data_IF_908320766084
#
_entry.id   IF_908320766084
#
_cell.length_a   1.000
_cell.length_b   1.000
_cell.length_c   1.000
_cell.angle_alpha   90.00
_cell.angle_beta   90.00
_cell.angle_gamma   90.00
#
_symmetry.space_group_name_H-M   'P 1'
#
loop_
_entity.id
_entity.type
_entity.pdbx_description
1 polymer ?
#
# COMPACT_ATOMS: atom_id res chain seq x y z
N UNK A 1 9.20 14.92 -23.35
CA UNK A 1 8.19 15.58 -23.39
C UNK A 1 7.80 15.50 -21.66
N UNK A 2 8.02 16.16 -20.93
CA UNK A 2 7.52 15.93 -18.65
C UNK A 2 6.19 16.14 -19.01
N UNK A 3 5.32 15.02 -19.21
CA UNK A 3 3.95 14.86 -18.87
C UNK A 3 3.68 14.99 -17.35
N UNK A 4 2.47 15.81 -16.96
CA UNK A 4 2.21 15.94 -15.84
C UNK A 4 2.51 14.92 -15.04
N UNK A 5 3.07 15.03 -14.19
CA UNK A 5 3.63 13.67 -12.78
C UNK A 5 2.44 13.08 -12.40
N UNK A 6 1.36 14.26 -12.08
CA UNK A 6 -0.22 14.02 -11.23
C UNK A 6 -0.77 12.53 -12.13
N UNK A 7 -0.67 12.55 -13.60
CA UNK A 7 -1.69 11.84 -13.88
C UNK A 7 -0.77 10.72 -15.12
N UNK A 8 0.71 10.80 -15.59
CA UNK A 8 1.77 10.27 -16.01
C UNK A 8 1.76 9.15 -15.65
N UNK A 9 2.21 8.63 -14.29
CA UNK A 9 2.26 7.32 -13.07
C UNK A 9 0.97 7.01 -13.44
N UNK A 10 0.00 7.45 -13.10
CA UNK A 10 -1.41 6.62 -12.73
C UNK A 10 -2.32 5.75 -13.80
N UNK A 11 -1.55 6.91 -15.18
CA UNK A 11 -1.67 6.49 -16.95
C UNK A 11 -1.20 5.07 -17.22
N UNK A 12 0.15 5.16 -16.58
CA UNK A 12 1.31 3.64 -16.68
C UNK A 12 0.52 2.63 -16.66
N UNK A 13 -0.40 2.78 -15.23
CA UNK A 13 -1.06 1.76 -14.80
C UNK A 13 -2.42 1.27 -15.07
N UNK A 14 -2.81 2.42 -16.03
CA UNK A 14 -4.01 2.20 -16.13
C UNK A 14 -4.94 2.75 -15.50
N UNK A 15 -4.75 3.27 -14.35
CA UNK A 15 -5.61 4.32 -13.37
C UNK A 15 -6.09 5.57 -13.19
N UNK A 16 -7.09 6.23 -13.37
CA UNK A 16 -6.91 7.68 -13.14
C UNK A 16 -6.42 7.91 -11.64
N UNK A 17 -6.51 8.95 -11.58
CA UNK A 17 -5.44 10.06 -10.58
C UNK A 17 -5.95 9.46 -9.10
N UNK A 18 -7.44 10.00 -9.03
CA UNK A 18 -8.71 9.54 -7.99
C UNK A 18 -8.40 7.67 -8.00
N UNK A 19 -8.08 7.00 -8.77
CA UNK A 19 -8.27 5.72 -8.05
C UNK A 19 -6.92 5.47 -7.71
N UNK A 20 -6.05 5.71 -7.91
CA UNK A 20 -4.31 5.65 -7.72
C UNK A 20 -4.16 6.13 -6.43
N UNK A 21 -5.09 7.18 -5.72
CA UNK A 21 -4.76 8.04 -5.00
C UNK A 21 -5.91 7.38 -3.63
N UNK A 22 -6.94 6.81 -4.28
CA UNK A 22 -7.70 6.35 -2.69
C UNK A 22 -6.83 5.11 -2.91
N UNK A 23 -5.82 4.15 -3.62
CA UNK A 23 -5.43 2.96 -3.34
C UNK A 23 -4.33 3.12 -2.52
N UNK A 24 -3.45 3.88 -3.10
CA UNK A 24 -2.52 4.60 -2.24
C UNK A 24 -2.53 4.63 -1.05
N UNK A 25 -3.19 5.86 -0.85
CA UNK A 25 -3.26 6.13 0.51
C UNK A 25 -4.09 5.50 1.44
N UNK A 26 -4.99 4.34 1.24
CA UNK A 26 -5.59 3.52 1.96
C UNK A 26 -4.34 2.55 2.31
N UNK A 27 -3.46 1.92 1.44
CA UNK A 27 -3.03 1.26 1.61
C UNK A 27 -1.51 1.91 2.71
N UNK A 28 -0.88 3.24 2.55
CA UNK A 28 -0.55 4.13 3.43
C UNK A 28 -0.81 4.23 4.79
N UNK A 29 -2.00 4.73 4.56
CA UNK A 29 -3.05 4.83 5.95
C UNK A 29 -3.26 3.25 7.24
N UNK A 30 -2.92 1.87 6.41
CA UNK A 30 -2.89 1.01 6.91
C UNK A 30 -1.32 0.43 7.40
N UNK A 31 -0.34 0.96 6.61
CA UNK A 31 1.07 0.53 7.03
C UNK A 31 0.91 2.03 8.59
N UNK A 32 0.75 2.71 8.46
CA UNK A 32 0.75 3.98 9.70
C UNK A 32 0.18 3.21 10.47
N UNK A 33 -1.05 3.16 10.84
CA UNK A 33 -1.65 2.09 11.85
C UNK A 33 -1.23 0.71 12.26
N UNK A 34 -0.67 0.10 11.62
CA UNK A 34 0.27 -1.33 11.88
C UNK A 34 1.50 -0.64 12.47
N UNK A 35 2.16 0.35 12.12
CA UNK A 35 3.15 0.84 12.70
C UNK A 35 2.99 1.35 14.13
N UNK A 36 2.01 1.88 14.08
CA UNK A 36 1.48 2.92 15.47
C UNK A 36 1.16 1.80 16.12
N UNK A 37 0.45 0.87 15.69
CA UNK A 37 -0.25 -0.85 16.93
C UNK A 37 1.07 -1.24 17.12
N UNK A 38 2.14 -1.52 16.46
CA UNK A 38 3.60 -2.17 16.65
C UNK A 38 4.24 -1.35 17.96
N UNK A 39 4.56 -0.14 17.45
CA UNK A 39 5.01 0.93 18.56
C UNK A 39 4.40 0.80 20.07
N UNK A 40 3.03 0.91 19.80
CA UNK A 40 2.13 0.40 21.36
C UNK A 40 2.53 -0.40 21.69
N UNK A 41 2.56 -1.84 20.78
CA UNK A 41 2.32 -3.34 21.34
C UNK A 41 3.94 -3.36 21.99
N UNK A 42 5.29 -2.45 21.26
CA UNK A 42 6.39 -2.39 21.64
C UNK A 42 6.32 -2.15 23.72
N UNK A 43 5.49 -0.85 23.98
CA UNK A 43 5.80 -0.85 25.56
C UNK A 43 4.81 -1.55 25.74
N UNK A 44 3.24 -2.09 25.11
CA UNK A 44 2.48 -2.70 26.22
C UNK A 44 2.30 -3.75 25.46
N UNK A 45 2.98 -5.03 26.11
CA UNK A 45 2.80 -6.45 25.08
C UNK A 45 2.21 -7.29 24.75
N UNK A 46 0.37 -6.91 25.63
CA UNK A 46 -0.45 -7.15 25.69
C UNK A 46 -1.38 -6.48 24.71
N UNK A 47 -1.25 -5.24 24.34
CA UNK A 47 -1.81 -4.73 23.08
C UNK A 47 -1.73 -5.25 21.65
N UNK A 48 -2.28 -5.06 20.67
CA UNK A 48 -2.27 -5.04 19.24
C UNK A 48 -1.46 -6.69 18.64
N UNK A 49 -1.27 -7.51 19.54
CA UNK A 49 -0.89 -9.11 19.54
C UNK A 49 -0.28 -8.91 17.96
N UNK A 50 -1.37 -9.02 17.23
CA UNK A 50 -1.40 -9.76 15.79
C UNK A 50 -1.94 -8.30 14.67
N UNK A 51 -2.04 -7.13 14.85
CA UNK A 51 -2.61 -6.61 14.41
C UNK A 51 -1.34 -5.84 13.43
N UNK A 52 -0.48 -5.98 13.27
CA UNK A 52 0.72 -5.12 12.44
C UNK A 52 0.90 -6.59 11.45
N UNK A 53 1.10 -8.15 11.86
CA UNK A 53 1.26 -9.29 10.96
C UNK A 53 0.36 -8.78 9.98
N UNK A 54 -0.86 -9.26 10.52
CA UNK A 54 -2.31 -9.21 9.97
C UNK A 54 -2.22 -8.26 9.05
N UNK A 55 -2.32 -7.07 8.95
CA UNK A 55 -2.45 -6.03 8.67
C UNK A 55 -1.26 -6.48 7.32
N UNK A 56 -0.06 -6.23 7.58
CA UNK A 56 1.00 -6.95 6.63
C UNK A 56 0.85 -8.36 5.33
N UNK A 57 -0.26 -9.32 6.55
CA UNK A 57 -0.58 -10.62 5.73
C UNK A 57 -1.82 -9.69 4.25
N UNK A 58 -2.25 -9.68 4.79
CA UNK A 58 -3.94 -8.75 4.43
C UNK A 58 -3.05 -7.93 2.91
N UNK A 59 -2.15 -7.16 3.39
CA UNK A 59 -2.05 -6.39 1.86
C UNK A 59 -0.73 -6.90 0.96
N UNK A 60 -0.07 -7.85 1.85
CA UNK A 60 0.60 -8.78 0.92
C UNK A 60 0.14 -9.66 0.38
N UNK A 61 -1.19 -10.44 0.97
CA UNK A 61 -2.15 -10.90 0.08
C UNK A 61 -2.84 -9.96 -1.39
N UNK A 62 -3.08 -8.79 -1.20
CA UNK A 62 -3.88 -7.93 -2.02
C UNK A 62 -2.81 -7.48 -3.72
N UNK A 63 -1.78 -6.43 -2.84
CA UNK A 63 -0.55 -7.04 -3.76
C UNK A 63 -0.05 -8.20 -4.15
N UNK A 64 0.28 -9.39 -3.70
CA UNK A 64 0.49 -10.90 -4.62
C UNK A 64 -0.48 -10.78 -5.39
N UNK A 65 -2.05 -10.66 -5.74
CA UNK A 65 -2.78 -10.73 -6.84
C UNK A 65 -2.68 -9.80 -7.70
N UNK A 66 -1.72 -8.82 -7.86
CA UNK A 66 -1.61 -7.52 -9.15
C UNK A 66 -0.11 -7.97 -9.67
N UNK A 67 0.66 -8.56 -8.95
CA UNK A 67 2.19 -8.96 -8.93
C UNK A 67 1.71 -9.64 -10.91
N UNK A 68 1.08 -10.27 -10.82
CA UNK A 68 1.09 -11.10 -12.46
C UNK A 68 0.77 -9.88 -13.78
N UNK A 69 0.60 -9.12 -13.29
CA UNK A 69 0.43 -7.30 -14.23
C UNK A 69 1.84 -7.64 -15.41
N UNK A 70 1.64 -7.46 -16.48
CA UNK A 70 2.82 -6.75 -17.30
C UNK A 70 3.06 -6.14 -16.50
N UNK A 71 4.76 -6.14 -16.95
CA UNK A 71 5.65 -4.80 -16.35
C UNK A 71 5.35 -3.97 -14.68
N UNK A 72 4.97 -5.34 -13.45
CA UNK A 72 4.95 -4.77 -12.30
C UNK A 72 6.23 -4.29 -11.64
N UNK A 73 7.06 -4.87 -12.10
CA UNK A 73 8.48 -4.04 -11.59
C UNK A 73 8.88 -3.00 -12.15
N UNK A 74 8.04 -2.27 -13.25
CA UNK A 74 8.71 -1.02 -13.67
C UNK A 74 7.65 0.56 -13.01
N UNK A 75 6.22 -0.22 -12.23
CA UNK A 75 5.44 0.60 -11.82
C UNK A 75 4.52 -0.19 -10.85
N UNK A 76 5.09 -0.04 -9.57
CA UNK A 76 4.60 -0.84 -8.53
C UNK A 76 3.31 0.47 -8.46
N UNK A 77 2.52 -0.49 -7.76
CA UNK A 77 1.11 0.57 -7.29
C UNK A 77 1.25 0.90 -5.63
N UNK A 78 2.07 -0.23 -5.14
CA UNK A 78 2.65 -0.08 -3.49
C UNK A 78 3.69 -1.06 -3.30
#
# INVERSE_FOLDING_TARGET
MTGNPFTHHPHEVGETYGEHFAHAGRSGLRLVGSGLACLIHAVFPFLFVHTASDTVRDMHRGIARRVDAPNWERHPII
#
